data_IF_333656978892
#
_entry.id   IF_333656978892
#
_cell.length_a   1.000
_cell.length_b   1.000
_cell.length_c   1.000
_cell.angle_alpha   90.00
_cell.angle_beta   90.00
_cell.angle_gamma   90.00
#
_symmetry.space_group_name_H-M   'P 1'
#
loop_
_entity.id
_entity.type
_entity.pdbx_description
1 polymer ?
#
# COMPACT_ATOMS: atom_id res chain seq x y z
N UNK A 1 -3.38 5.19 -20.13
CA UNK A 1 -2.51 3.98 -19.77
C UNK A 1 -2.39 4.24 -17.90
N UNK A 2 -2.33 5.28 -17.29
CA UNK A 2 -2.62 5.59 -15.32
C UNK A 2 -3.48 4.80 -14.72
N UNK A 3 -4.91 4.54 -15.43
CA UNK A 3 -5.74 3.56 -14.89
C UNK A 3 -5.87 2.40 -14.88
N UNK A 4 -4.65 2.03 -15.78
CA UNK A 4 -4.33 0.43 -15.57
C UNK A 4 -3.04 0.23 -14.64
N UNK A 5 -2.42 0.97 -14.67
CA UNK A 5 -1.21 1.38 -13.44
C UNK A 5 -1.98 1.43 -12.34
N UNK A 6 -3.16 2.40 -11.89
CA UNK A 6 -3.60 2.48 -10.76
C UNK A 6 -4.38 0.91 -9.99
N UNK A 7 -5.01 0.38 -11.20
CA UNK A 7 -5.98 -0.88 -11.06
C UNK A 7 -4.83 -1.79 -10.63
N UNK A 8 -4.03 -2.34 -11.18
CA UNK A 8 -2.85 -3.13 -11.16
C UNK A 8 -2.26 -2.47 -9.47
N UNK A 9 -2.25 -1.24 -8.93
CA UNK A 9 -1.64 -1.03 -7.40
C UNK A 9 -2.50 -0.81 -6.82
N UNK A 10 -3.75 -0.80 -7.09
CA UNK A 10 -4.77 -1.25 -5.93
C UNK A 10 -5.21 -2.72 -5.96
N UNK A 11 -4.78 -3.63 -6.75
CA UNK A 11 -5.09 -4.90 -6.66
C UNK A 11 -3.93 -5.47 -5.84
N UNK A 12 -2.56 -5.13 -6.17
CA UNK A 12 -1.32 -5.73 -5.08
C UNK A 12 -1.66 -4.52 -4.02
N UNK A 13 -1.69 -4.24 -3.59
CA UNK A 13 -2.01 -2.94 -1.94
C UNK A 13 -3.00 -4.51 -1.49
N UNK A 14 -4.29 -4.58 -2.04
CA UNK A 14 -5.31 -5.59 -1.83
C UNK A 14 -4.50 -7.31 -1.12
N UNK A 15 -3.75 -7.56 -2.51
CA UNK A 15 -3.15 -8.78 -1.92
C UNK A 15 -2.20 -8.58 -0.58
N UNK A 16 -1.17 -7.52 -0.71
CA UNK A 16 -0.66 -7.30 0.12
C UNK A 16 -0.76 -7.69 1.32
N UNK A 17 -2.11 -6.63 1.49
CA UNK A 17 -2.78 -6.43 3.03
C UNK A 17 -3.29 -7.57 3.48
N UNK A 18 -3.94 -8.31 2.73
CA UNK A 18 -4.60 -9.52 2.77
C UNK A 18 -3.62 -10.71 3.21
N UNK A 19 -2.20 -10.74 2.59
CA UNK A 19 -1.19 -11.31 3.19
C UNK A 19 -0.68 -11.31 4.22
N UNK A 20 -1.20 -9.40 4.79
CA UNK A 20 -0.27 -9.38 6.44
C UNK A 20 -1.38 -9.96 6.94
N UNK A 21 -2.70 -9.77 6.84
CA UNK A 21 -3.56 -10.47 7.57
C UNK A 21 -3.68 -12.02 7.61
N UNK A 22 -3.17 -12.46 6.43
CA UNK A 22 -3.58 -14.10 7.03
C UNK A 22 -2.22 -14.68 7.37
N UNK A 23 -0.95 -13.87 6.96
CA UNK A 23 0.65 -14.85 7.71
C UNK A 23 1.18 -14.30 8.54
N UNK A 24 0.63 -12.93 8.86
CA UNK A 24 1.17 -12.24 9.81
C UNK A 24 1.07 -12.58 12.10
N UNK A 25 0.17 -13.28 11.94
CA UNK A 25 -0.44 -13.86 13.48
C UNK A 25 0.68 -15.26 13.86
N UNK A 26 1.49 -15.84 12.39
CA UNK A 26 1.54 -17.52 11.94
C UNK A 26 3.16 -17.28 12.10
N UNK A 27 3.65 -16.43 11.39
CA UNK A 27 4.84 -16.37 10.56
C UNK A 27 6.25 -15.77 11.07
N UNK A 28 7.25 -15.83 10.53
CA UNK A 28 8.58 -15.07 10.85
C UNK A 28 8.17 -13.62 10.99
N UNK A 29 7.32 -13.06 10.53
CA UNK A 29 7.26 -11.46 10.91
C UNK A 29 6.81 -11.22 12.31
N UNK A 30 6.30 -12.34 13.59
CA UNK A 30 5.41 -11.75 14.27
C UNK A 30 7.27 -12.11 15.21
N UNK A 31 7.65 -13.43 14.58
CA UNK A 31 9.14 -13.06 15.64
C UNK A 31 10.29 -12.43 15.45
N UNK A 32 9.85 -11.44 14.14
CA UNK A 32 11.41 -10.60 14.09
C UNK A 32 10.93 -9.64 14.51
N UNK A 33 9.62 -8.74 14.62
CA UNK A 33 8.98 -7.76 15.16
C UNK A 33 8.81 -7.52 16.02
N UNK A 34 7.83 -8.64 16.76
CA UNK A 34 7.35 -9.07 18.38
C UNK A 34 6.22 -7.83 18.47
N UNK A 35 5.33 -7.36 17.18
CA UNK A 35 4.27 -6.61 17.17
C UNK A 35 2.78 -7.56 17.67
N UNK A 36 2.36 -6.74 18.12
CA UNK A 36 0.96 -7.59 18.40
C UNK A 36 -0.31 -7.94 17.05
N UNK A 37 -0.70 -8.64 17.26
CA UNK A 37 -1.45 -9.29 16.64
C UNK A 37 -3.01 -8.22 15.45
N UNK A 38 -3.62 -7.25 16.39
CA UNK A 38 -4.21 -6.36 16.35
C UNK A 38 -3.21 -5.07 15.42
N UNK A 39 -1.87 -4.85 15.57
CA UNK A 39 -1.78 -3.93 14.82
C UNK A 39 -1.22 -4.43 13.58
N UNK A 40 -0.66 -5.62 13.32
CA UNK A 40 -0.75 -6.44 12.21
C UNK A 40 -1.71 -6.23 11.35
N UNK A 41 -3.29 -6.74 12.11
CA UNK A 41 -4.01 -6.54 11.55
C UNK A 41 -4.58 -5.11 10.91
N UNK A 42 -4.18 -3.81 11.19
CA UNK A 42 -4.31 -3.05 11.15
C UNK A 42 -3.68 -2.39 10.45
N UNK A 43 -2.54 -2.70 10.16
CA UNK A 43 -1.16 -2.47 8.91
C UNK A 43 -1.99 -2.94 7.79
N UNK A 44 -2.01 -4.18 8.12
CA UNK A 44 -3.42 -4.93 6.18
C UNK A 44 -4.42 -3.79 6.28
N UNK A 45 -5.02 -3.58 7.35
CA UNK A 45 -6.54 -2.74 6.95
C UNK A 45 -6.27 -1.36 6.67
N UNK A 46 -4.94 -0.81 6.81
CA UNK A 46 -3.93 0.66 6.56
C UNK A 46 -4.02 0.20 4.82
N UNK A 47 -3.29 -0.95 4.38
CA UNK A 47 -2.64 -1.25 3.09
C UNK A 47 -3.48 -1.54 1.95
N UNK A 48 -4.54 -1.47 2.45
CA UNK A 48 -5.91 -2.05 1.42
C UNK A 48 -6.74 -0.58 1.22
N UNK A 49 -7.10 -0.07 2.40
CA UNK A 49 -7.43 1.20 2.45
C UNK A 49 -6.97 2.41 1.50
N UNK A 50 -5.21 2.22 1.57
CA UNK A 50 -4.36 2.84 0.84
C UNK A 50 -4.71 2.63 -0.23
N UNK A 51 -4.47 1.56 -0.76
CA UNK A 51 -4.61 0.96 -2.33
C UNK A 51 -5.94 1.74 -2.66
N UNK A 52 -6.84 1.12 -1.98
CA UNK A 52 -8.47 1.54 -2.49
C UNK A 52 -8.64 2.80 -2.70
N UNK A 53 -7.93 3.78 -2.02
CA UNK A 53 -7.97 5.90 -1.53
C UNK A 53 -7.70 5.95 -3.06
N UNK A 54 -6.49 5.71 -3.33
CA UNK A 54 -5.87 6.25 -4.76
C UNK A 54 -6.33 5.48 -5.81
N UNK A 55 -6.90 4.38 -6.23
CA UNK A 55 -7.80 4.25 -7.18
C UNK A 55 -8.41 4.97 -6.98
N UNK A 56 -9.85 5.70 -6.22
CA UNK A 56 -10.63 6.28 -5.99
C UNK A 56 -10.43 7.88 -6.33
N UNK A 57 -9.09 7.93 -5.38
CA UNK A 57 -8.79 9.40 -6.17
C UNK A 57 -8.22 9.51 -7.48
N UNK A 58 -7.61 8.87 -8.38
CA UNK A 58 -7.50 8.75 -10.16
C UNK A 58 -8.70 8.64 -10.89
N UNK A 59 -9.60 8.14 -10.08
CA UNK A 59 -11.00 7.89 -10.56
C UNK A 59 -11.90 9.43 -10.30
N UNK A 60 -11.78 10.06 -9.24
CA UNK A 60 -12.24 11.67 -9.19
C UNK A 60 -11.67 12.52 -9.75
N UNK A 61 -10.30 12.59 -9.86
CA UNK A 61 -9.37 12.97 -10.73
C UNK A 61 -10.06 13.69 -12.70
N UNK A 62 -10.46 12.38 -13.07
CA UNK A 62 -10.78 12.02 -14.10
C UNK A 62 -12.49 12.30 -14.17
N UNK A 63 -13.42 12.47 -13.20
CA UNK A 63 -14.47 13.03 -12.99
C UNK A 63 -14.67 14.52 -12.87
N UNK A 64 -13.75 14.98 -12.24
CA UNK A 64 -13.82 16.55 -12.19
C UNK A 64 -12.32 16.94 -12.29
N UNK A 65 -11.98 17.00 -14.14
CA UNK A 65 -10.73 17.23 -14.40
C UNK A 65 -10.65 18.56 -14.13
N UNK A 66 -11.61 20.04 -13.83
CA UNK A 66 -11.09 21.29 -13.53
C UNK A 66 -10.98 21.78 -12.04
N UNK A 67 -11.20 20.97 -11.14
CA UNK A 67 -10.33 20.30 -9.61
C UNK A 67 -8.97 20.06 -9.95
N UNK A 68 -8.62 19.86 -11.03
CA UNK A 68 -7.00 19.39 -11.25
C UNK A 68 -6.10 19.99 -10.61
N UNK A 69 -6.22 21.32 -10.93
CA UNK A 69 -5.00 22.22 -10.79
C UNK A 69 -4.88 23.33 -9.25
N UNK A 70 -5.45 22.46 -8.57
CA UNK A 70 -5.12 22.79 -7.12
C UNK A 70 -3.55 21.99 -6.23
N UNK A 71 -2.79 22.54 -5.79
CA UNK A 71 -1.91 21.91 -4.72
C UNK A 71 -2.03 20.65 -3.80
N UNK A 72 -3.09 20.56 -3.96
CA UNK A 72 -3.82 18.97 -3.27
C UNK A 72 -3.39 18.15 -3.89
N UNK A 73 -3.53 18.41 -5.30
CA UNK A 73 -2.99 17.17 -6.26
C UNK A 73 -1.36 16.83 -6.23
N UNK A 74 -0.78 17.41 -6.13
CA UNK A 74 0.78 17.61 -5.67
C UNK A 74 1.07 16.76 -4.55
N UNK A 75 0.52 17.32 -3.29
CA UNK A 75 0.53 16.50 -1.83
C UNK A 75 0.26 15.06 -2.05
N UNK A 76 -1.42 14.73 -2.81
CA UNK A 76 -1.30 13.42 -2.97
C UNK A 76 -0.46 12.78 -3.82
N UNK A 77 0.00 13.58 -4.74
CA UNK A 77 1.38 12.55 -5.32
C UNK A 77 2.54 12.75 -4.71
N UNK A 78 2.63 13.21 -4.09
CA UNK A 78 4.45 12.54 -3.14
C UNK A 78 3.77 12.01 -2.04
N UNK A 79 2.56 11.91 -1.38
CA UNK A 79 1.45 10.74 -0.46
C UNK A 79 2.01 9.34 -0.85
N UNK A 80 1.21 9.06 -2.25
CA UNK A 80 1.35 8.27 -3.23
C UNK A 80 2.65 7.56 -3.46
N UNK A 81 3.82 8.23 -4.05
CA UNK A 81 5.14 8.16 -4.46
C UNK A 81 5.80 7.82 -2.58
N UNK A 82 5.48 8.60 -1.80
CA UNK A 82 6.11 7.52 -0.48
C UNK A 82 5.58 6.37 -0.21
N UNK A 83 4.05 6.75 -0.10
CA UNK A 83 4.15 4.93 0.09
C UNK A 83 4.25 4.19 -0.67
N UNK A 84 4.52 4.04 -1.87
CA UNK A 84 4.88 3.58 -2.92
C UNK A 84 6.71 3.46 -2.76
N UNK A 85 7.42 4.60 -1.81
CA UNK A 85 8.61 4.13 -2.02
C UNK A 85 8.60 3.09 -0.44
N UNK A 86 8.13 3.28 0.40
CA UNK A 86 8.25 2.41 1.79
C UNK A 86 7.66 1.19 1.29
N UNK A 87 6.62 0.81 0.34
CA UNK A 87 6.15 -0.70 0.09
C UNK A 87 7.40 -1.35 -0.24
N UNK A 88 8.19 -0.34 -1.73
CA UNK A 88 9.16 -1.15 -2.15
C UNK A 88 9.99 -1.65 -1.29
N UNK A 89 10.77 -0.47 -0.69
CA UNK A 89 11.62 -1.18 0.86
C UNK A 89 11.05 -1.95 1.92
N UNK A 90 10.06 -2.06 1.88
CA UNK A 90 9.48 -3.07 2.39
C UNK A 90 9.33 -4.64 2.04
N UNK A 91 9.49 -4.39 0.44
CA UNK A 91 9.31 -5.74 -0.18
C UNK A 91 11.11 -6.36 -0.04
N UNK A 92 11.69 -5.18 -0.47
CA UNK A 92 12.96 -5.63 -0.57
C UNK A 92 13.93 -6.04 0.51
N UNK A 93 13.34 -5.12 2.13
CA UNK A 93 13.92 -6.03 3.44
C UNK A 93 13.46 -7.06 3.32
N UNK A 94 11.91 -7.75 2.87
CA UNK A 94 11.75 -8.98 3.09
C UNK A 94 11.93 -9.60 2.26
N UNK A 95 12.70 -9.35 1.03
CA UNK A 95 13.28 -10.33 0.29
C UNK A 95 14.81 -10.68 0.29
N UNK A 96 15.25 -9.63 1.21
CA UNK A 96 17.15 -9.83 1.47
C UNK A 96 17.06 -10.51 2.77
N UNK A 97 15.67 -10.09 3.58
CA UNK A 97 15.98 -11.13 4.93
C UNK A 97 14.89 -12.57 4.78
N UNK A 98 14.96 -12.74 3.69
CA UNK A 98 13.75 -14.16 2.96
C UNK A 98 14.66 -15.12 2.45
N UNK A 99 15.45 -14.50 2.35
CA UNK A 99 16.68 -15.08 1.22
C UNK A 99 17.51 -15.97 2.04
N UNK A 100 17.51 -15.44 2.93
CA UNK A 100 18.71 -16.04 3.98
C UNK A 100 18.16 -17.23 4.98
N UNK A 101 17.34 -17.74 4.81
CA UNK A 101 17.13 -19.06 5.67
C UNK A 101 15.95 -19.92 4.15
#
# INVERSE_FOLDING_TARGET
MLSLVATAWAAAMVVFGLTLLTRAPSGWLQSTFGLPTALWNLLGLASIACGQFVFMFMVADRICPRAGRLPMIWLTELAIAFAGLTCLAATGIIIMTGFVL
#
